data_IF_066942561441
#
_entry.id   IF_066942561441
#
_cell.length_a   1.000
_cell.length_b   1.000
_cell.length_c   1.000
_cell.angle_alpha   90.00
_cell.angle_beta   90.00
_cell.angle_gamma   90.00
#
_symmetry.space_group_name_H-M   'P 1'
#
loop_
_entity.id
_entity.type
_entity.pdbx_description
1 polymer ?
#
# COMPACT_ATOMS: atom_id res chain seq x y z
N UNK A 1 -10.61 11.27 -2.25
CA UNK A 1 -10.38 10.05 -3.15
C UNK A 1 -8.52 10.07 -3.29
N UNK A 2 -7.90 8.91 -2.64
CA UNK A 2 -6.95 8.72 -2.26
C UNK A 2 -6.32 7.52 -3.75
N UNK A 3 -5.46 7.49 -4.39
CA UNK A 3 -4.95 6.81 -5.59
C UNK A 3 -3.65 5.97 -4.91
N UNK A 4 -3.74 4.90 -4.90
CA UNK A 4 -2.63 4.19 -4.65
C UNK A 4 -1.97 3.19 -5.46
N UNK A 5 -0.87 3.40 -6.02
CA UNK A 5 -0.16 2.42 -7.47
C UNK A 5 -0.15 1.12 -6.61
N UNK A 6 -0.75 0.20 -7.03
CA UNK A 6 -0.45 -1.33 -6.89
C UNK A 6 0.64 -1.91 -7.35
N UNK A 7 1.49 -2.53 -6.79
CA UNK A 7 2.55 -2.64 -7.12
C UNK A 7 3.78 -1.99 -7.94
N UNK A 8 3.60 -0.54 -7.15
CA UNK A 8 4.08 0.68 -7.97
C UNK A 8 5.30 1.20 -8.05
N UNK A 9 6.29 0.58 -7.86
CA UNK A 9 7.73 0.84 -7.73
C UNK A 9 8.13 -0.27 -8.73
N UNK A 10 9.43 0.97 -9.47
CA UNK A 10 9.62 2.11 -9.41
C UNK A 10 8.87 3.17 -10.39
N UNK A 11 8.34 3.00 -11.00
CA UNK A 11 7.00 3.14 -11.97
C UNK A 11 6.39 4.09 -12.02
N UNK A 12 5.63 4.24 -10.87
CA UNK A 12 4.69 5.57 -10.44
C UNK A 12 5.14 6.06 -9.21
N UNK A 13 6.46 6.44 -8.96
CA UNK A 13 7.32 7.75 -8.46
C UNK A 13 7.19 8.87 -9.30
N UNK A 14 6.72 10.06 -8.29
CA UNK A 14 6.36 11.09 -8.95
C UNK A 14 4.88 11.08 -10.09
N UNK A 15 4.08 10.47 -9.96
CA UNK A 15 3.07 10.82 -11.02
C UNK A 15 2.03 11.08 -10.97
N UNK A 16 2.34 11.84 -8.90
CA UNK A 16 0.60 11.89 -8.46
C UNK A 16 -0.11 10.91 -7.60
N UNK A 17 0.38 9.80 -7.50
CA UNK A 17 -0.01 8.93 -6.92
C UNK A 17 -0.25 8.99 -5.34
N UNK A 18 -1.13 9.62 -4.22
CA UNK A 18 -1.00 9.90 -2.90
C UNK A 18 -0.08 8.27 -2.38
N UNK A 19 -0.24 7.35 -2.41
CA UNK A 19 0.71 5.99 -1.95
C UNK A 19 1.00 5.33 -3.24
N UNK A 20 2.38 4.72 -2.85
CA UNK A 20 2.91 3.76 -3.81
C UNK A 20 3.17 2.20 -2.87
N UNK A 21 2.24 1.48 -3.28
CA UNK A 21 2.30 -0.36 -2.69
C UNK A 21 3.53 -0.88 -3.09
N UNK A 22 4.20 -1.61 -2.45
CA UNK A 22 5.00 -2.54 -2.24
C UNK A 22 4.62 -3.93 -1.73
N UNK A 23 5.58 -5.20 -2.24
CA UNK A 23 4.53 -6.15 -1.22
C UNK A 23 6.15 -6.82 -0.36
N UNK A 24 6.12 -6.58 0.86
CA UNK A 24 7.27 -6.54 1.64
C UNK A 24 7.65 -7.88 1.79
N UNK A 25 8.82 -8.75 1.81
CA UNK A 25 9.39 -10.05 2.28
C UNK A 25 10.81 -9.55 2.24
N UNK A 26 11.43 -10.92 3.28
CA UNK A 26 13.05 -10.87 3.09
C UNK A 26 13.65 -11.68 2.34
N UNK A 27 14.53 -11.24 1.68
CA UNK A 27 15.44 -12.39 1.07
C UNK A 27 16.10 -13.77 1.71
N UNK A 28 16.74 -14.54 1.23
CA UNK A 28 17.73 -15.64 2.04
C UNK A 28 19.04 -14.98 2.85
N UNK A 29 19.09 -13.80 3.12
CA UNK A 29 19.83 -12.75 3.90
C UNK A 29 19.21 -11.82 5.19
N UNK A 30 18.15 -12.22 5.06
CA UNK A 30 17.29 -11.37 6.05
C UNK A 30 17.31 -9.86 5.24
N UNK A 31 17.44 -9.80 4.14
CA UNK A 31 17.59 -8.14 3.51
C UNK A 31 15.93 -7.66 3.18
N UNK A 32 14.94 -6.44 3.46
CA UNK A 32 13.56 -6.40 3.11
C UNK A 32 13.98 -6.10 2.01
N UNK A 33 12.78 -6.52 1.30
CA UNK A 33 13.10 -5.94 -0.38
C UNK A 33 11.12 -6.38 -0.57
N UNK A 34 11.02 -5.52 -2.11
CA UNK A 34 9.83 -5.57 -2.61
C UNK A 34 9.83 -7.05 -3.57
N UNK A 35 9.20 -7.43 -2.85
CA UNK A 35 8.46 -9.22 -4.11
C UNK A 35 7.41 -10.08 -3.25
N UNK A 36 6.55 -9.63 -4.43
CA UNK A 36 5.24 -10.50 -3.88
C UNK A 36 4.98 -12.30 -3.85
N UNK A 37 6.32 -12.84 -4.72
CA UNK A 37 6.13 -14.49 -4.18
C UNK A 37 7.52 -14.48 -3.52
N UNK A 38 7.40 -15.86 -3.32
CA UNK A 38 9.04 -15.88 -2.51
C UNK A 38 10.18 -15.73 -3.38
N UNK A 39 11.41 -14.84 -2.83
CA UNK A 39 12.13 -14.33 -3.54
C UNK A 39 12.95 -16.10 -4.30
N UNK A 40 12.99 -16.17 -5.57
CA UNK A 40 14.10 -16.95 -5.88
C UNK A 40 15.91 -16.51 -6.12
N UNK A 41 16.72 -17.66 -5.35
CA UNK A 41 18.06 -17.61 -5.44
C UNK A 41 18.70 -16.75 -7.05
N UNK A 42 19.48 -15.34 -6.37
CA UNK A 42 19.68 -15.44 -7.42
C UNK A 42 19.09 -13.58 -8.16
N UNK A 43 17.48 -13.80 -7.57
CA UNK A 43 17.16 -12.95 -8.55
C UNK A 43 16.79 -11.71 -7.39
N UNK A 44 17.09 -10.32 -8.11
CA UNK A 44 17.63 -9.29 -7.71
C UNK A 44 15.82 -8.60 -7.77
N UNK A 45 16.01 -8.02 -6.34
CA UNK A 45 14.54 -7.21 -6.06
C UNK A 45 14.88 -6.04 -5.79
N UNK A 46 14.36 -4.91 -5.55
CA UNK A 46 14.39 -3.19 -4.96
C UNK A 46 14.29 -3.89 -3.31
N UNK A 47 15.21 -3.20 -2.57
CA UNK A 47 15.45 -2.93 -1.63
C UNK A 47 14.25 -2.15 -0.60
N UNK A 48 14.57 -2.14 0.31
CA UNK A 48 13.49 -0.94 1.41
C UNK A 48 14.46 0.31 1.07
N UNK A 49 15.69 0.13 1.21
CA UNK A 49 16.55 1.61 0.87
C UNK A 49 16.56 2.06 -0.39
N UNK A 50 16.76 1.19 -1.11
CA UNK A 50 16.48 1.57 -2.81
C UNK A 50 15.02 2.28 -2.49
N UNK A 51 14.25 2.05 -2.33
CA UNK A 51 12.69 2.10 -2.19
C UNK A 51 12.54 3.66 -1.75
N UNK A 52 12.67 3.69 -0.06
CA UNK A 52 12.77 4.95 0.34
C UNK A 52 13.83 5.74 -0.07
N UNK A 53 14.89 5.84 -0.08
CA UNK A 53 15.92 6.53 -1.17
C UNK A 53 15.21 7.26 -2.60
N UNK A 54 14.45 6.03 -3.38
CA UNK A 54 13.84 7.07 -4.74
C UNK A 54 12.78 7.46 -4.42
N UNK A 55 11.54 6.91 -3.60
CA UNK A 55 10.55 7.86 -3.20
C UNK A 55 10.79 9.34 -2.48
N UNK A 56 11.52 9.01 -1.83
CA UNK A 56 11.79 10.79 -1.63
C UNK A 56 10.51 11.65 -0.81
N UNK A 57 9.94 11.31 -0.21
CA UNK A 57 8.87 11.43 0.26
C UNK A 57 8.01 12.09 -0.73
N UNK A 58 7.95 11.92 -2.15
CA UNK A 58 7.21 12.06 -3.17
C UNK A 58 5.84 11.55 -2.70
N UNK A 59 5.65 10.21 -2.34
CA UNK A 59 4.25 10.02 -2.06
C UNK A 59 4.31 9.04 -0.89
N UNK A 60 3.03 8.91 -0.09
CA UNK A 60 3.50 7.69 0.77
C UNK A 60 3.66 6.38 0.70
N UNK A 61 3.94 5.40 1.52
CA UNK A 61 4.20 4.05 1.07
C UNK A 61 3.01 2.94 2.03
N UNK A 62 2.64 1.97 0.92
CA UNK A 62 1.56 1.25 1.64
C UNK A 62 2.68 -0.08 1.08
N UNK A 63 2.42 -0.82 2.36
CA UNK A 63 3.19 -2.02 2.67
C UNK A 63 2.55 -3.08 2.65
N UNK A 64 2.57 -4.25 1.69
CA UNK A 64 1.47 -5.32 2.05
C UNK A 64 2.49 -6.34 2.35
N UNK A 65 2.70 -6.98 3.56
CA UNK A 65 3.23 -7.48 4.45
C UNK A 65 3.05 -9.01 3.77
N UNK A 66 3.85 -9.54 3.35
CA UNK A 66 3.54 -10.96 2.99
C UNK A 66 3.83 -12.43 4.25
N UNK A 67 4.98 -12.08 4.74
CA UNK A 67 5.35 -12.63 6.27
C UNK A 67 5.50 -11.66 7.33
N UNK A 68 5.42 -12.49 8.96
CA UNK A 68 5.57 -11.55 9.79
C UNK A 68 6.99 -11.55 10.48
N UNK A 69 7.05 -10.92 11.39
CA UNK A 69 8.49 -11.27 12.45
C UNK A 69 9.31 -10.13 12.05
N UNK A 70 9.24 -9.24 11.07
CA UNK A 70 10.55 -7.64 11.16
C UNK A 70 9.65 -6.91 11.11
N UNK A 71 8.32 -6.44 11.18
CA UNK A 71 7.56 -5.64 11.75
C UNK A 71 8.15 -4.03 12.58
N UNK A 72 8.83 -4.59 13.41
CA UNK A 72 9.54 -3.51 14.35
C UNK A 72 10.75 -2.48 13.41
N UNK A 73 11.42 -3.79 12.80
CA UNK A 73 12.75 -3.35 11.99
C UNK A 73 12.36 -2.52 10.73
N UNK A 74 11.27 -3.25 9.77
CA UNK A 74 10.18 -2.63 8.73
C UNK A 74 9.82 -0.63 9.26
N UNK A 75 9.34 -0.78 10.45
CA UNK A 75 8.12 0.35 10.49
C UNK A 75 9.22 1.53 11.16
N UNK A 76 10.70 0.75 11.63
CA UNK A 76 11.75 1.78 12.30
C UNK A 76 12.32 2.56 11.06
N UNK A 77 12.45 1.85 10.26
CA UNK A 77 13.17 2.38 8.98
C UNK A 77 12.31 3.44 8.07
N UNK A 78 11.20 3.15 7.92
CA UNK A 78 10.27 3.36 6.79
C UNK A 78 9.90 4.70 7.87
N UNK A 79 9.32 5.03 8.86
CA UNK A 79 9.66 6.44 9.66
C UNK A 79 10.49 6.90 10.35
N UNK A 80 11.56 6.73 9.99
CA UNK A 80 12.90 7.24 9.76
C UNK A 80 12.78 8.04 8.40
N UNK A 81 12.40 7.72 7.52
CA UNK A 81 12.13 8.60 6.17
C UNK A 81 10.82 9.15 5.95
N UNK A 82 9.76 8.66 6.58
CA UNK A 82 8.30 9.28 6.28
C UNK A 82 7.56 9.60 7.37
N UNK A 83 6.79 10.53 7.74
CA UNK A 83 5.68 10.84 8.60
C UNK A 83 4.62 9.83 8.49
N UNK A 84 4.09 9.33 9.73
CA UNK A 84 3.04 8.32 10.31
C UNK A 84 2.19 8.54 8.88
N UNK A 85 1.48 9.81 9.07
CA UNK A 85 0.11 9.72 8.06
C UNK A 85 0.52 9.14 6.63
N UNK A 86 1.61 9.57 6.45
CA UNK A 86 1.94 8.65 5.12
C UNK A 86 2.49 7.64 4.95
N UNK A 87 2.33 6.27 5.71
CA UNK A 87 2.86 4.96 5.53
C UNK A 87 1.08 4.37 6.53
N UNK A 88 0.66 3.02 5.86
CA UNK A 88 -0.38 2.56 5.71
C UNK A 88 0.40 1.04 5.51
N UNK A 89 0.06 -0.01 6.32
CA UNK A 89 -0.15 -1.50 6.19
C UNK A 89 -1.34 -2.48 6.16
N UNK A 90 -0.74 -3.71 4.94
CA UNK A 90 -1.84 -4.49 5.19
C UNK A 90 -1.24 -5.90 5.23
N UNK A 91 -1.05 -6.28 6.36
CA UNK A 91 -0.47 -7.48 6.65
C UNK A 91 -0.96 -9.04 6.53
N UNK A 92 -0.60 -9.82 5.93
CA UNK A 92 -1.00 -10.78 5.55
C UNK A 92 -1.58 -11.98 7.32
N UNK A 93 -1.11 -11.25 8.06
CA UNK A 93 -1.08 -12.08 9.96
C UNK A 93 -1.37 -11.19 11.06
N UNK A 94 -2.45 -11.65 11.91
CA UNK A 94 -2.93 -10.95 12.47
C UNK A 94 -1.58 -10.82 13.25
N UNK A 95 -0.91 -11.38 13.72
CA UNK A 95 0.31 -11.17 14.98
C UNK A 95 1.13 -10.41 14.24
N UNK A 96 0.88 -10.03 13.33
CA UNK A 96 1.44 -8.45 12.56
C UNK A 96 0.94 -7.53 13.17
N UNK A 97 -0.48 -7.55 12.83
CA UNK A 97 -1.61 -6.24 13.25
C UNK A 97 -1.41 -5.83 14.72
N UNK A 98 -1.42 -7.13 15.44
CA UNK A 98 -0.80 -6.70 17.29
C UNK A 98 0.35 -6.25 17.25
N UNK A 99 1.26 -6.42 16.60
CA UNK A 99 2.65 -5.35 16.78
C UNK A 99 2.61 -4.25 16.16
N UNK A 100 2.15 -4.12 15.06
CA UNK A 100 2.08 -2.91 14.66
C UNK A 100 1.83 -1.72 15.45
N UNK A 101 0.01 -2.44 15.66
CA UNK A 101 -0.46 -1.27 16.60
C UNK A 101 -0.14 -1.65 17.85
N UNK A 102 1.03 -2.28 18.62
CA UNK A 102 1.35 -1.97 20.15
C UNK A 102 2.44 -1.36 19.97
N UNK A 103 3.23 -0.86 18.81
CA UNK A 103 4.41 -0.18 18.83
C UNK A 103 4.49 0.80 18.13
N UNK A 104 3.71 0.91 16.92
CA UNK A 104 3.01 2.25 15.90
C UNK A 104 1.86 2.37 15.68
N UNK A 105 1.18 3.03 17.00
CA UNK A 105 -0.05 2.82 17.22
C UNK A 105 -0.91 4.11 15.84
N UNK A 106 0.29 4.85 15.47
CA UNK A 106 -0.11 5.85 14.66
C UNK A 106 0.00 5.47 12.64
N UNK A 107 0.40 4.53 12.65
CA UNK A 107 0.62 3.34 11.68
C UNK A 107 -1.22 3.09 11.09
N UNK A 108 -1.31 3.38 10.23
CA UNK A 108 -3.10 2.93 9.58
C UNK A 108 -2.57 1.61 9.49
N UNK A 109 -3.43 0.50 10.02
CA UNK A 109 -2.96 -0.88 9.32
C UNK A 109 -5.13 -1.77 9.27
N UNK A 110 -4.81 -2.04 8.09
CA UNK A 110 -5.74 -2.87 7.84
C UNK A 110 -6.32 -4.14 8.26
N UNK A 111 -7.24 -4.67 9.14
CA UNK A 111 -8.45 -4.29 9.11
C UNK A 111 -8.79 -3.40 10.35
N UNK A 112 -8.25 -2.77 10.47
CA UNK A 112 -8.57 -1.61 12.12
C UNK A 112 -8.53 -0.36 11.71
N UNK A 113 -8.36 0.00 10.90
CA UNK A 113 -8.38 1.54 10.47
C UNK A 113 -9.29 1.57 9.15
N UNK A 114 -8.95 0.53 8.06
CA UNK A 114 -9.55 0.58 6.57
C UNK A 114 -9.37 -1.05 6.61
N UNK A 115 -10.46 -0.95 5.20
CA UNK A 115 -10.51 -2.12 5.08
C UNK A 115 -10.04 -1.98 3.30
N UNK A 116 -8.85 -3.41 3.34
CA UNK A 116 -8.23 -3.36 1.83
C UNK A 116 -9.21 -4.91 1.35
N UNK A 117 -9.62 -4.47 1.21
CA UNK A 117 -10.76 -5.36 -0.01
C UNK A 117 -10.75 -5.35 -1.28
N UNK A 118 -10.76 -6.73 -2.24
CA UNK A 118 -11.10 -6.97 -3.61
C UNK A 118 -12.17 -6.55 -4.16
N UNK A 119 -12.10 -5.67 -5.54
CA UNK A 119 -13.30 -4.97 -6.23
C UNK A 119 -14.59 -5.74 -6.15
N UNK A 120 -14.45 -6.94 -6.03
CA UNK A 120 -15.95 -7.95 -6.40
C UNK A 120 -16.84 -7.85 -4.50
N UNK A 121 -15.71 -7.99 -3.97
CA UNK A 121 -16.51 -7.81 -2.45
C UNK A 121 -16.83 -6.33 -1.68
N UNK A 122 -16.45 -5.52 -2.52
CA UNK A 122 -16.55 -4.17 -1.96
C UNK A 122 -17.92 -3.48 -1.90
N UNK A 123 -19.01 -4.32 -2.43
CA UNK A 123 -20.44 -3.89 -2.22
C UNK A 123 -21.12 -4.44 -0.94
N UNK A 124 -20.16 -5.39 0.03
CA UNK A 124 -20.52 -5.80 0.95
C UNK A 124 -20.58 -4.45 2.15
N UNK A 125 -21.23 -4.66 3.42
CA UNK A 125 -21.27 -3.82 4.50
C UNK A 125 -19.98 -4.36 4.96
N UNK A 126 -19.39 -3.20 5.14
CA UNK A 126 -18.45 -2.30 6.40
C UNK A 126 -18.39 -1.52 7.34
N UNK A 127 -17.96 -1.24 8.75
CA UNK A 127 -17.86 -0.65 9.29
C UNK A 127 -16.57 0.40 8.80
N UNK A 128 -15.89 0.84 8.44
CA UNK A 128 -14.66 1.13 7.98
C UNK A 128 -14.44 1.63 6.57
N UNK A 129 -13.75 2.59 6.67
CA UNK A 129 -13.48 2.90 5.00
C UNK A 129 -13.03 2.03 4.09
N UNK A 130 -13.11 2.13 2.63
CA UNK A 130 -12.60 0.91 1.94
C UNK A 130 -11.70 2.02 1.23
N UNK A 131 -9.95 0.69 1.05
CA UNK A 131 -9.70 0.58 0.36
C UNK A 131 -9.72 -0.91 -1.34
N UNK A 132 -10.17 -0.25 -2.21
CA UNK A 132 -10.81 -1.37 -2.88
C UNK A 132 -9.07 -1.46 -4.38
N UNK A 133 -9.46 -2.98 -4.73
CA UNK A 133 -7.68 -3.43 -5.48
C UNK A 133 -8.64 -4.59 -6.00
N UNK A 134 -8.20 -5.30 -6.89
CA UNK A 134 -7.16 -4.61 -8.29
C UNK A 134 -8.15 -3.58 -8.93
N UNK A 135 -8.28 -2.13 -9.06
CA UNK A 135 -9.29 -1.35 -10.32
C UNK A 135 -8.42 -0.63 -11.16
N UNK A 136 -8.73 -1.49 -12.26
CA UNK A 136 -8.18 -0.96 -13.62
C UNK A 136 -8.97 -0.91 -14.41
N UNK A 137 -10.45 -0.89 -14.68
CA UNK A 137 -11.50 -0.53 -15.60
C UNK A 137 -11.86 0.95 -14.93
N UNK A 138 -12.15 1.40 -16.41
CA UNK A 138 -12.51 3.08 -16.10
C UNK A 138 -13.87 3.03 -15.45
N UNK A 139 -14.64 2.18 -15.79
CA UNK A 139 -15.97 2.05 -15.31
C UNK A 139 -16.27 2.11 -13.63
N UNK A 140 -15.20 1.25 -13.30
CA UNK A 140 -15.29 0.72 -11.90
C UNK A 140 -14.87 1.83 -11.13
N UNK A 141 -13.56 2.37 -11.55
CA UNK A 141 -13.10 3.92 -10.94
C UNK A 141 -14.20 4.59 -10.85
N UNK A 142 -14.68 5.26 -11.58
CA UNK A 142 -16.06 6.03 -11.69
C UNK A 142 -16.98 5.68 -10.63
N UNK A 143 -17.70 4.74 -10.86
CA UNK A 143 -18.02 3.91 -9.49
C UNK A 143 -17.94 3.91 -8.03
N UNK A 144 -16.93 3.30 -7.87
CA UNK A 144 -16.03 3.98 -6.40
C UNK A 144 -15.53 5.05 -6.07
N UNK A 145 -14.93 5.95 -7.02
CA UNK A 145 -15.12 7.50 -6.24
C UNK A 145 -16.51 7.99 -6.09
N UNK A 146 -17.45 7.55 -6.80
CA UNK A 146 -18.83 7.98 -5.91
C UNK A 146 -19.08 7.42 -4.91
N UNK A 147 -18.52 6.01 -4.35
CA UNK A 147 -18.91 5.35 -3.39
C UNK A 147 -18.53 6.17 -2.08
N UNK A 148 -18.72 7.03 -1.18
CA UNK A 148 -18.93 7.49 -0.21
C UNK A 148 -18.03 6.83 0.92
N UNK A 149 -18.02 5.04 0.76
CA UNK A 149 -17.17 4.26 1.64
C UNK A 149 -16.01 3.92 1.15
N UNK A 150 -15.48 4.35 -0.32
CA UNK A 150 -14.17 4.07 -0.43
C UNK A 150 -13.46 5.59 -0.58
N UNK A 151 -12.53 5.28 0.37
CA UNK A 151 -11.14 6.23 0.60
C UNK A 151 -9.87 6.22 -0.40
N UNK A 152 -10.00 4.92 -0.66
CA UNK A 152 -8.57 5.22 -1.77
C UNK A 152 -9.28 3.55 -2.98
N UNK A 153 -8.89 3.86 -4.16
CA UNK A 153 -8.36 3.06 -5.32
C UNK A 153 -6.94 2.56 -5.59
N UNK A 154 -6.82 1.30 -5.24
CA UNK A 154 -5.37 0.69 -5.55
C UNK A 154 -5.38 -0.51 -7.04
N UNK A 155 -4.81 0.72 -7.69
CA UNK A 155 -4.74 0.00 -9.05
C UNK A 155 -3.70 0.55 -9.88
N UNK A 156 -3.40 -0.22 -10.95
CA UNK A 156 -1.69 -0.48 -12.15
C UNK A 156 -2.19 0.26 -13.33
N UNK A 157 -3.44 1.21 -13.08
CA UNK A 157 -3.80 2.46 -13.69
C UNK A 157 -3.97 3.91 -13.67
N UNK A 158 -2.79 3.97 -12.88
CA UNK A 158 -2.58 5.01 -11.89
C UNK A 158 -2.86 6.75 -12.62
N UNK A 159 -2.24 6.80 -13.89
CA UNK A 159 -2.19 7.51 -15.04
C UNK A 159 -4.00 8.23 -15.21
N UNK A 160 -4.64 6.61 -15.39
CA UNK A 160 -6.17 6.98 -15.74
C UNK A 160 -7.08 7.09 -14.05
N UNK A 161 -6.68 7.04 -13.28
CA UNK A 161 -7.29 7.41 -11.57
C UNK A 161 -7.06 8.75 -11.83
N UNK A 162 -5.94 9.40 -11.78
CA UNK A 162 -5.26 10.80 -11.77
C UNK A 162 -6.47 11.43 -12.42
N UNK A 163 -6.11 11.16 -13.64
CA UNK A 163 -7.15 11.84 -14.64
C UNK A 163 -8.72 11.90 -14.56
N UNK A 164 -8.81 10.90 -13.97
CA UNK A 164 -10.86 10.83 -13.61
C UNK A 164 -11.12 11.81 -12.11
N UNK A 165 -9.96 11.82 -11.51
CA UNK A 165 -10.04 12.11 -9.70
C UNK A 165 -9.89 13.80 -10.08
N UNK A 166 -9.25 14.50 -11.07
CA UNK A 166 -8.86 16.14 -11.76
C UNK A 166 -10.02 16.56 -12.61
N UNK A 167 -10.83 15.36 -13.28
CA UNK A 167 -12.32 15.92 -13.65
C UNK A 167 -13.17 15.92 -12.96
N UNK A 168 -12.99 15.71 -11.55
CA UNK A 168 -14.46 15.96 -10.30
C UNK A 168 -14.11 16.86 -9.44
N UNK A 169 -12.71 17.50 -9.63
CA UNK A 169 -11.84 19.01 -9.00
C UNK A 169 -12.62 19.92 -9.78
#
# INVERSE_FOLDING_TARGET
MLIDAHAGFPRWIGSGADFIEIDVRRDQRGVIIDAHDEPQPGARHATLDEILHTLDGSAGLHLDMKEPGYEVELLTRVLGSLPPHKVVATPDFDESIRVIKAKFPEVRVSPLDFVAVDQRYAGRSYDKPLWVWTVDDKSLMRRFMDDPRVECLITNRVDRALKLRSARS
#
